data_IF_138340546468
#
_entry.id   IF_138340546468
#
_cell.length_a   1.000
_cell.length_b   1.000
_cell.length_c   1.000
_cell.angle_alpha   90.00
_cell.angle_beta   90.00
_cell.angle_gamma   90.00
#
_symmetry.space_group_name_H-M   'P 1'
#
loop_
_entity.id
_entity.type
_entity.pdbx_description
1 polymer ?
#
# COMPACT_ATOMS: atom_id res chain seq x y z
N UNK A 1 -3.90 40.12 19.79
CA UNK A 1 -3.92 39.74 18.70
C UNK A 1 -5.02 39.59 17.68
N UNK A 2 -5.63 40.60 17.06
CA UNK A 2 -6.66 40.80 16.48
C UNK A 2 -6.83 39.86 15.67
N UNK A 3 -8.28 39.00 15.11
CA UNK A 3 -8.43 37.92 14.46
C UNK A 3 -9.20 38.68 13.07
N UNK A 4 -8.12 38.09 12.26
CA UNK A 4 -8.77 38.67 10.85
C UNK A 4 -10.09 38.32 10.46
N UNK A 5 -10.93 39.46 9.78
CA UNK A 5 -12.41 39.45 8.94
C UNK A 5 -12.26 38.26 8.39
N UNK A 6 -10.72 36.97 7.50
CA UNK A 6 -10.89 36.20 6.92
C UNK A 6 -11.20 34.96 7.91
N UNK A 7 -10.45 35.12 8.94
CA UNK A 7 -11.31 33.86 10.21
C UNK A 7 -12.57 33.94 10.73
N UNK A 8 -13.49 35.47 10.79
CA UNK A 8 -14.91 34.96 10.56
C UNK A 8 -15.72 34.28 9.74
N UNK A 9 -15.10 34.77 8.12
CA UNK A 9 -15.77 33.96 6.64
C UNK A 9 -15.33 32.30 7.01
N UNK A 10 -13.98 31.86 7.04
CA UNK A 10 -14.31 30.79 7.19
C UNK A 10 -14.74 30.00 8.60
N UNK A 11 -15.34 30.45 9.54
CA UNK A 11 -16.15 30.11 10.63
C UNK A 11 -17.63 29.87 10.05
N UNK A 12 -17.97 30.69 9.40
CA UNK A 12 -19.36 30.80 8.56
C UNK A 12 -19.82 30.31 7.48
N UNK A 13 -18.75 29.90 6.65
CA UNK A 13 -18.87 28.61 5.95
C UNK A 13 -18.77 27.27 6.69
N UNK A 14 -17.72 27.52 7.61
CA UNK A 14 -17.81 25.71 8.33
C UNK A 14 -19.21 25.56 9.12
N UNK A 15 -19.61 26.74 9.53
CA UNK A 15 -21.07 26.55 10.19
C UNK A 15 -22.20 26.71 9.15
N UNK A 16 -22.10 27.39 7.92
CA UNK A 16 -23.34 26.56 7.00
C UNK A 16 -23.12 25.20 6.33
N UNK A 17 -22.34 24.69 6.25
CA UNK A 17 -21.74 23.34 5.97
C UNK A 17 -22.21 22.20 6.78
N UNK A 18 -22.16 22.81 8.20
CA UNK A 18 -22.93 21.94 9.26
C UNK A 18 -23.84 21.99 9.46
N UNK A 19 -24.39 23.08 9.33
CA UNK A 19 -26.30 23.64 9.49
C UNK A 19 -27.34 23.02 8.48
N UNK A 20 -26.58 22.68 7.07
CA UNK A 20 -27.30 22.41 6.17
C UNK A 20 -27.64 20.51 5.56
N UNK A 21 -26.29 20.09 6.39
CA UNK A 21 -26.55 18.27 6.72
C UNK A 21 -27.45 18.43 7.12
N UNK A 22 -28.54 17.07 7.37
CA UNK A 22 -29.45 16.78 8.28
C UNK A 22 -28.15 15.64 9.06
N UNK A 23 -28.34 16.62 10.23
CA UNK A 23 -27.69 15.57 11.18
C UNK A 23 -27.78 13.95 11.49
N UNK A 24 -27.48 13.30 10.96
CA UNK A 24 -27.98 12.09 10.58
C UNK A 24 -28.21 11.61 11.84
N UNK A 25 -29.29 10.81 12.53
CA UNK A 25 -29.84 10.24 13.96
C UNK A 25 -28.14 8.40 13.41
N UNK A 26 -27.16 9.11 14.15
CA UNK A 26 -26.45 8.18 14.36
C UNK A 26 -27.35 6.34 15.47
N UNK A 27 -27.76 5.76 14.44
CA UNK A 27 -28.89 5.27 14.40
C UNK A 27 -29.08 3.77 13.77
N UNK A 28 -28.71 4.40 12.06
CA UNK A 28 -28.72 3.53 11.04
C UNK A 28 -28.10 2.52 11.00
N UNK A 29 -28.62 1.09 11.05
CA UNK A 29 -27.58 0.01 10.47
C UNK A 29 -27.10 -0.08 8.92
N UNK A 30 -27.66 0.87 8.10
CA UNK A 30 -27.59 0.69 7.06
C UNK A 30 -26.63 2.34 6.41
N UNK A 31 -25.53 1.94 5.95
CA UNK A 31 -24.48 3.04 5.18
C UNK A 31 -24.66 4.01 4.24
N UNK A 32 -25.92 3.87 3.33
CA UNK A 32 -26.58 4.30 2.11
C UNK A 32 -27.60 5.10 2.77
N UNK A 33 -27.73 6.03 2.93
CA UNK A 33 -28.80 6.80 2.70
C UNK A 33 -30.03 6.52 1.49
N UNK A 34 -31.01 5.89 2.13
CA UNK A 34 -32.68 5.45 1.35
C UNK A 34 -33.77 6.19 1.29
N UNK A 35 -34.17 7.08 0.45
CA UNK A 35 -35.49 7.31 0.31
C UNK A 35 -36.43 6.61 0.82
N UNK A 36 -37.37 6.58 1.03
CA UNK A 36 -38.49 5.69 1.64
C UNK A 36 -39.01 4.94 0.40
N UNK A 37 -39.43 5.67 -0.52
CA UNK A 37 -39.92 5.51 -2.08
C UNK A 37 -38.82 4.08 -2.54
N UNK A 38 -37.67 3.65 -1.98
CA UNK A 38 -36.60 3.04 -3.11
C UNK A 38 -37.37 1.55 -2.52
N UNK A 39 -37.27 0.52 -2.83
CA UNK A 39 -37.64 -0.67 -2.75
C UNK A 39 -36.18 -1.41 -2.61
N UNK A 40 -35.93 -2.12 -1.22
CA UNK A 40 -34.80 -3.02 -0.56
C UNK A 40 -34.49 -3.60 -1.80
N UNK A 41 -33.49 -4.02 -1.65
CA UNK A 41 -32.95 -5.15 -2.67
C UNK A 41 -33.51 -6.32 -2.06
N UNK A 42 -33.99 -7.11 -3.41
CA UNK A 42 -34.23 -8.62 -3.02
C UNK A 42 -32.57 -9.26 -2.70
N UNK A 43 -32.85 -10.26 -1.14
CA UNK A 43 -31.53 -10.81 -0.62
C UNK A 43 -30.84 -11.83 -1.98
N UNK A 44 -29.56 -11.92 -1.63
CA UNK A 44 -28.81 -12.67 -2.53
C UNK A 44 -27.98 -13.51 -2.45
N UNK A 45 -27.93 -14.94 -2.82
CA UNK A 45 -26.64 -15.59 -1.99
C UNK A 45 -25.98 -16.31 -3.81
N UNK A 46 -24.93 -15.85 -3.40
CA UNK A 46 -23.56 -16.56 -5.15
C UNK A 46 -23.54 -18.58 -4.63
N UNK A 47 -24.41 -18.74 -5.55
CA UNK A 47 -24.21 -20.26 -5.53
C UNK A 47 -23.12 -20.62 -6.47
N UNK A 48 -22.31 -21.85 -6.31
CA UNK A 48 -21.18 -22.53 -7.51
C UNK A 48 -21.89 -24.06 -6.89
N UNK A 49 -22.39 -24.47 -8.21
CA UNK A 49 -22.70 -25.86 -7.90
C UNK A 49 -23.58 -26.28 -7.02
N UNK A 50 -24.58 -25.16 -6.86
CA UNK A 50 -26.03 -25.66 -6.33
C UNK A 50 -25.52 -25.36 -4.85
N UNK A 51 -24.20 -25.12 -4.25
CA UNK A 51 -23.82 -24.89 -2.73
C UNK A 51 -23.92 -22.91 -2.47
N UNK A 52 -24.35 -22.42 -1.69
CA UNK A 52 -24.38 -20.95 -1.73
C UNK A 52 -22.81 -20.48 -0.62
N UNK A 53 -22.33 -19.77 -1.42
CA UNK A 53 -21.09 -19.28 -0.81
C UNK A 53 -20.91 -17.76 -0.77
N UNK A 54 -20.18 -16.99 0.24
CA UNK A 54 -20.05 -16.14 0.24
C UNK A 54 -18.98 -14.98 -0.81
N UNK A 55 -19.49 -13.92 -0.96
CA UNK A 55 -18.45 -13.41 -1.94
C UNK A 55 -16.99 -12.52 -1.08
N UNK A 56 -15.90 -13.43 -1.26
CA UNK A 56 -14.97 -13.00 -0.72
C UNK A 56 -14.09 -11.73 -1.91
N UNK A 57 -13.51 -10.81 -0.87
CA UNK A 57 -12.87 -9.72 -1.46
C UNK A 57 -11.59 -9.28 -0.80
N UNK A 58 -10.17 -9.58 -1.25
CA UNK A 58 -8.87 -9.60 -0.77
C UNK A 58 -8.68 -7.89 -0.56
N UNK A 59 -8.21 -7.48 0.61
CA UNK A 59 -8.17 -6.17 1.35
C UNK A 59 -6.60 -6.42 2.05
N UNK A 60 -5.58 -5.47 1.94
CA UNK A 60 -4.45 -5.27 2.05
C UNK A 60 -4.19 -4.19 3.60
N UNK A 61 -3.31 -4.04 3.83
CA UNK A 61 -2.88 -3.27 4.88
C UNK A 61 -3.16 -1.35 4.83
N UNK A 62 -2.85 -1.38 3.12
CA UNK A 62 -2.76 0.05 2.60
C UNK A 62 -4.38 0.82 2.73
N UNK A 63 -4.10 1.91 3.47
CA UNK A 63 -5.47 2.69 3.75
C UNK A 63 -6.63 2.87 2.05
N UNK A 64 -6.29 2.72 0.84
CA UNK A 64 -6.77 3.19 0.15
C UNK A 64 -7.74 1.74 -0.44
N UNK A 65 -6.31 0.66 -0.78
CA UNK A 65 -7.10 -0.59 -0.64
C UNK A 65 -8.06 -1.16 0.18
N UNK A 66 -8.11 -0.75 1.76
CA UNK A 66 -8.64 -1.10 2.76
C UNK A 66 -10.56 -0.07 2.79
N UNK A 67 -9.96 0.98 1.82
CA UNK A 67 -11.05 2.34 1.43
C UNK A 67 -12.07 1.66 0.51
N UNK A 68 -11.42 1.48 -0.52
CA UNK A 68 -12.64 0.94 -2.06
C UNK A 68 -12.91 -0.47 -1.15
N UNK A 69 -12.47 -1.39 -0.59
CA UNK A 69 -12.47 -2.73 -0.38
C UNK A 69 -14.13 -2.66 0.84
N UNK A 70 -13.67 -1.66 1.40
CA UNK A 70 -15.08 -1.21 2.51
C UNK A 70 -16.37 -0.68 1.83
N UNK A 71 -15.86 0.21 0.97
CA UNK A 71 -17.17 0.78 0.19
C UNK A 71 -17.32 -0.24 -1.24
N UNK A 72 -16.85 -0.89 -1.94
CA UNK A 72 -17.41 -2.69 -2.72
C UNK A 72 -18.56 -3.02 -1.49
N UNK A 73 -18.30 -4.01 -0.28
CA UNK A 73 -19.06 -4.51 0.47
C UNK A 73 -20.19 -3.83 0.84
N UNK A 74 -20.05 -2.29 0.89
CA UNK A 74 -21.06 -1.33 1.41
C UNK A 74 -22.60 -1.81 0.00
N UNK A 75 -21.78 -0.96 -1.31
CA UNK A 75 -22.38 -1.32 -2.83
C UNK A 75 -23.12 -3.05 -2.47
N UNK A 76 -21.89 -3.70 -2.31
CA UNK A 76 -23.01 -5.15 -2.60
C UNK A 76 -23.97 -5.57 -1.77
N UNK A 77 -23.38 -5.37 -0.49
CA UNK A 77 -24.37 -5.88 0.29
C UNK A 77 -25.94 -4.29 0.29
N UNK A 78 -25.78 -3.76 0.43
CA UNK A 78 -26.73 -2.59 0.79
C UNK A 78 -27.98 -2.41 -0.57
N UNK A 79 -26.64 -2.28 -1.19
CA UNK A 79 -27.59 -1.72 -2.78
C UNK A 79 -27.81 -3.20 -3.98
N UNK A 80 -27.28 -4.41 -3.52
CA UNK A 80 -27.47 -5.29 -4.83
C UNK A 80 -27.98 -6.21 -3.98
N UNK A 81 -28.17 -6.61 -2.51
CA UNK A 81 -28.14 -7.48 -1.62
C UNK A 81 -27.85 -8.67 -1.33
N UNK A 82 -26.99 -8.81 -1.66
CA UNK A 82 -26.26 -10.19 -1.41
C UNK A 82 -25.66 -9.83 -0.32
N UNK A 83 -25.63 -11.22 0.71
CA UNK A 83 -25.12 -11.13 2.25
C UNK A 83 -23.94 -12.08 2.65
N UNK A 84 -23.46 -11.28 3.46
CA UNK A 84 -21.96 -12.12 4.10
C UNK A 84 -20.51 -11.80 3.31
N UNK A 85 -20.85 -10.37 2.87
CA UNK A 85 -19.57 -10.56 1.60
C UNK A 85 -18.58 -10.33 2.58
N UNK A 86 -17.46 -11.13 2.84
CA UNK A 86 -16.00 -10.99 3.14
C UNK A 86 -15.03 -10.65 2.66
N UNK A 87 -14.36 -9.67 3.79
CA UNK A 87 -13.09 -8.96 3.44
C UNK A 87 -11.47 -9.71 4.19
N UNK A 88 -10.88 -10.46 3.11
CA UNK A 88 -10.14 -11.36 3.30
C UNK A 88 -8.44 -10.45 4.08
N UNK A 89 -8.01 -10.22 4.62
CA UNK A 89 -6.45 -9.08 4.18
C UNK A 89 -5.71 -10.35 4.12
N UNK A 90 -4.84 -9.94 2.48
CA UNK A 90 -3.65 -10.40 2.21
C UNK A 90 -2.47 -9.30 2.33
N UNK A 91 -1.56 -9.06 3.29
CA UNK A 91 -0.12 -8.45 3.09
C UNK A 91 0.67 -8.76 2.09
N UNK A 92 0.44 -8.36 0.86
CA UNK A 92 1.34 -8.60 -0.17
C UNK A 92 1.59 -7.75 -1.38
N UNK A 93 2.50 -7.54 -1.72
CA UNK A 93 2.52 -6.16 -3.30
C UNK A 93 2.19 -7.31 -4.18
N UNK A 94 3.00 -8.71 -3.93
CA UNK A 94 3.11 -9.73 -5.51
C UNK A 94 1.83 -9.81 -5.85
N UNK A 95 1.86 -9.48 -7.26
CA UNK A 95 0.49 -9.53 -7.64
C UNK A 95 0.02 -11.30 -8.32
N UNK A 96 1.41 -11.97 -7.93
CA UNK A 96 0.91 -13.08 -9.06
C UNK A 96 0.95 -13.81 -7.86
N UNK A 97 0.63 -13.45 -6.40
CA UNK A 97 -0.15 -13.98 -5.14
C UNK A 97 -1.48 -13.89 -5.40
N UNK A 98 -1.85 -12.60 -5.90
CA UNK A 98 -3.34 -12.38 -5.81
C UNK A 98 -3.92 -13.01 -6.88
N UNK A 99 -3.04 -13.19 -8.19
CA UNK A 99 -3.81 -14.03 -9.07
C UNK A 99 -3.66 -15.15 -9.00
N UNK A 100 -3.16 -16.27 -8.12
CA UNK A 100 -3.29 -17.25 -7.80
C UNK A 100 -4.46 -17.53 -6.56
N UNK A 101 -4.48 -16.83 -6.06
CA UNK A 101 -5.76 -16.78 -4.93
C UNK A 101 -7.12 -16.97 -6.03
N UNK A 102 -7.06 -15.31 -6.48
CA UNK A 102 -8.32 -15.19 -7.45
C UNK A 102 -8.35 -16.26 -8.80
N UNK A 103 -7.60 -17.07 -9.50
CA UNK A 103 -8.03 -17.93 -10.08
C UNK A 103 -7.95 -19.17 -9.37
N UNK A 104 -7.48 -19.42 -8.34
CA UNK A 104 -7.61 -20.88 -7.61
C UNK A 104 -6.46 -22.17 -7.84
N UNK A 105 -5.65 -21.71 -8.55
CA UNK A 105 -4.51 -22.55 -9.10
C UNK A 105 -3.16 -21.58 -8.97
N UNK A 106 -2.05 -22.72 -8.63
CA UNK A 106 -0.86 -22.20 -8.20
C UNK A 106 0.30 -21.39 -9.57
N UNK A 107 -0.34 -21.86 -11.19
CA UNK A 107 0.18 -21.47 -11.55
C UNK A 107 -1.01 -21.38 -13.01
N UNK A 108 -1.23 -20.48 -13.81
CA UNK A 108 -1.23 -20.86 -15.21
C UNK A 108 -1.48 -21.42 -16.10
N UNK A 109 -0.60 -21.91 -15.77
CA UNK A 109 -0.11 -23.64 -17.09
C UNK A 109 -0.71 -24.57 -16.77
N UNK A 110 -0.81 -24.92 -15.06
CA UNK A 110 -1.21 -25.57 -14.45
C UNK A 110 -3.01 -25.68 -13.54
N UNK A 111 -3.50 -24.72 -14.33
CA UNK A 111 -5.04 -24.39 -14.15
C UNK A 111 -6.28 -25.10 -14.57
N UNK A 112 -6.28 -25.90 -13.64
CA UNK A 112 -7.41 -27.31 -14.49
C UNK A 112 -8.54 -26.26 -14.41
N UNK A 113 -9.57 -26.64 -15.03
CA UNK A 113 -11.01 -26.46 -15.16
C UNK A 113 -11.55 -26.56 -13.93
N UNK A 114 -11.38 -27.28 -12.67
CA UNK A 114 -11.65 -27.93 -11.64
C UNK A 114 -12.31 -26.27 -11.35
N UNK A 115 -14.04 -26.91 -11.26
CA UNK A 115 -14.97 -24.80 -10.74
C UNK A 115 -14.46 -25.69 -8.82
N UNK A 116 -13.40 -25.37 -8.37
CA UNK A 116 -13.17 -25.05 -7.00
C UNK A 116 -13.49 -23.91 -6.50
N UNK A 117 -14.26 -23.19 -5.75
CA UNK A 117 -14.31 -22.07 -5.25
C UNK A 117 -13.18 -21.30 -4.85
N UNK A 118 -12.55 -20.21 -5.60
CA UNK A 118 -11.28 -19.37 -5.21
C UNK A 118 -11.45 -19.09 -3.49
N UNK A 119 -9.91 -19.12 -2.97
CA UNK A 119 -10.04 -18.57 -1.89
C UNK A 119 -10.38 -16.81 -1.90
N UNK A 120 -10.24 -15.96 -2.75
CA UNK A 120 -10.96 -14.79 -3.16
C UNK A 120 -11.12 -14.86 -4.09
N UNK A 121 -12.23 -13.55 -5.01
CA UNK A 121 -13.18 -13.94 -5.57
C UNK A 121 -12.49 -12.60 -6.66
N UNK A 122 -11.98 -11.10 -5.57
CA UNK A 122 -12.39 -10.23 -5.89
C UNK A 122 -10.95 -9.79 -5.36
N UNK A 123 -10.41 -8.56 -6.08
CA UNK A 123 -8.93 -7.79 -5.67
C UNK A 123 -9.56 -6.22 -6.24
N UNK A 124 -9.63 -5.19 -5.88
CA UNK A 124 -10.24 -3.89 -6.31
C UNK A 124 -9.15 -2.95 -6.21
N UNK A 125 -7.72 -3.65 -6.25
CA UNK A 125 -6.45 -2.43 -5.92
C UNK A 125 -5.44 -3.64 -6.06
N UNK A 126 -5.33 -4.06 -7.15
CA UNK A 126 -3.77 -5.48 -7.67
C UNK A 126 -2.43 -4.54 -8.77
N UNK A 127 -1.63 -4.04 -7.73
CA UNK A 127 -0.82 -3.67 -8.48
C UNK A 127 0.57 -4.38 -9.41
N UNK A 128 0.32 -3.92 -10.24
CA UNK A 128 0.95 -4.55 -11.43
C UNK A 128 2.57 -4.12 -11.30
N UNK A 129 3.32 -4.88 -10.84
CA UNK A 129 4.94 -4.16 -11.11
C UNK A 129 5.72 -4.82 -12.47
N UNK A 130 6.50 -3.71 -13.56
CA UNK A 130 7.46 -3.83 -14.37
C UNK A 130 7.11 -5.50 -14.66
N UNK A 131 7.22 -5.58 -15.46
CA UNK A 131 7.42 -6.69 -16.04
C UNK A 131 6.14 -8.16 -15.75
N UNK A 132 5.40 -7.54 -14.92
CA UNK A 132 3.84 -8.42 -14.76
C UNK A 132 3.27 -8.51 -15.67
N UNK A 133 3.17 -9.82 -16.48
CA UNK A 133 1.41 -9.28 -17.31
C UNK A 133 0.40 -10.16 -16.69
N UNK A 134 -0.59 -9.57 -17.13
CA UNK A 134 -1.81 -10.56 -16.65
C UNK A 134 -2.87 -11.28 -17.71
N UNK A 135 -1.85 -11.50 -18.95
CA UNK A 135 -2.40 -12.13 -19.83
C UNK A 135 -1.98 -13.86 -19.67
N UNK A 136 -0.98 -14.69 -19.09
CA UNK A 136 -1.10 -15.70 -19.02
C UNK A 136 -1.99 -16.36 -17.98
N UNK A 137 -2.45 -15.46 -17.09
CA UNK A 137 -3.87 -15.86 -16.13
C UNK A 137 -5.29 -15.30 -16.97
N UNK A 138 -5.27 -14.23 -17.59
CA UNK A 138 -6.86 -14.49 -18.70
C UNK A 138 -6.59 -15.47 -19.39
N UNK A 139 -5.82 -16.20 -19.72
CA UNK A 139 -6.04 -16.98 -21.04
C UNK A 139 -6.16 -18.57 -20.27
N UNK A 140 -6.18 -18.54 -18.51
CA UNK A 140 -6.55 -19.82 -17.62
C UNK A 140 -8.43 -19.65 -17.82
N UNK A 141 -8.91 -18.40 -18.29
CA UNK A 141 -10.61 -18.48 -18.48
C UNK A 141 -11.07 -18.40 -16.87
N UNK A 142 -10.10 -18.24 -15.63
CA UNK A 142 -10.50 -17.84 -14.15
C UNK A 142 -10.12 -16.85 -13.27
N UNK A 143 -9.65 -15.66 -14.84
CA UNK A 143 -9.66 -14.43 -14.31
C UNK A 143 -10.55 -13.71 -15.17
N UNK A 144 -10.90 -12.34 -14.81
CA UNK A 144 -11.28 -11.64 -15.17
C UNK A 144 -11.10 -10.21 -14.85
N UNK A 145 -10.48 -9.31 -15.92
CA UNK A 145 -10.21 -8.22 -15.77
C UNK A 145 -11.32 -6.85 -16.07
N UNK A 146 -11.70 -6.52 -14.84
CA UNK A 146 -13.04 -5.42 -15.30
C UNK A 146 -12.46 -4.17 -14.96
N UNK A 147 -11.13 -3.85 -15.65
CA UNK A 147 -10.47 -2.48 -15.99
C UNK A 147 -9.61 -2.13 -15.05
N UNK A 148 -9.45 -0.80 -15.14
CA UNK A 148 -9.14 0.15 -13.93
C UNK A 148 -9.99 0.99 -13.07
N UNK A 149 -10.36 1.00 -11.73
CA UNK A 149 -11.13 1.47 -11.10
C UNK A 149 -10.87 2.60 -11.30
N UNK A 150 -9.77 3.74 -11.69
CA UNK A 150 -9.32 4.76 -10.87
C UNK A 150 -7.85 5.05 -12.02
N UNK A 151 -7.63 6.17 -11.53
CA UNK A 151 -5.65 6.81 -11.87
C UNK A 151 -4.78 5.65 -12.12
N UNK A 152 -3.89 5.43 -12.46
CA UNK A 152 -2.89 4.36 -12.10
C UNK A 152 -1.87 5.19 -11.85
N UNK A 153 -1.61 4.29 -10.89
CA UNK A 153 -0.44 4.47 -9.49
C UNK A 153 0.69 4.18 -9.62
N UNK A 154 1.57 4.99 -9.05
CA UNK A 154 2.95 4.53 -9.49
C UNK A 154 3.98 4.42 -8.43
N UNK A 155 4.46 3.57 -8.11
CA UNK A 155 5.40 2.80 -7.51
C UNK A 155 6.91 2.87 -7.71
N UNK A 156 7.93 3.55 -6.97
CA UNK A 156 9.29 4.30 -7.27
C UNK A 156 9.84 4.60 -6.43
N UNK A 157 10.72 4.75 -6.14
CA UNK A 157 12.39 5.22 -5.44
C UNK A 157 12.02 6.84 -5.80
N UNK A 158 11.46 7.38 -4.75
CA UNK A 158 11.28 8.92 -4.40
C UNK A 158 12.52 9.59 -3.56
N UNK A 159 12.73 10.93 -3.91
CA UNK A 159 13.93 11.66 -3.22
C UNK A 159 13.39 13.02 -3.60
N UNK A 160 13.23 13.45 -2.22
CA UNK A 160 12.75 15.06 -1.80
C UNK A 160 13.07 15.74 -3.02
N UNK A 161 12.44 16.77 -3.51
CA UNK A 161 12.79 17.93 -4.45
C UNK A 161 13.97 18.77 -3.24
N UNK A 162 13.57 19.03 -2.33
CA UNK A 162 14.47 19.64 -1.28
C UNK A 162 16.14 19.10 -1.41
N UNK A 163 15.68 17.89 -1.48
CA UNK A 163 17.42 17.00 -1.11
C UNK A 163 17.96 17.07 -2.45
N UNK A 164 17.20 16.77 -3.42
CA UNK A 164 17.33 17.15 -5.00
C UNK A 164 18.36 18.37 -5.29
N UNK A 165 17.94 19.74 -4.84
CA UNK A 165 18.55 20.63 -5.00
C UNK A 165 19.65 21.16 -4.44
N UNK A 166 19.17 20.70 -3.09
CA UNK A 166 20.27 20.90 -2.43
C UNK A 166 21.90 19.75 -2.89
N UNK A 167 21.45 18.89 -2.75
CA UNK A 167 22.56 18.31 -3.89
C UNK A 167 23.15 18.68 -5.24
N UNK A 168 22.36 18.93 -6.02
CA UNK A 168 22.58 19.32 -7.15
C UNK A 168 23.32 21.03 -7.20
N UNK A 169 23.22 21.62 -6.11
CA UNK A 169 24.03 22.80 -5.56
C UNK A 169 25.27 22.88 -5.26
N UNK A 170 24.82 22.07 -4.08
CA UNK A 170 26.22 21.76 -3.22
C UNK A 170 27.44 20.89 -3.84
N UNK A 171 27.30 19.86 -4.82
CA UNK A 171 27.91 18.89 -5.16
C UNK A 171 27.72 18.71 -6.94
N UNK A 172 26.94 19.62 -7.19
CA UNK A 172 26.42 19.30 -8.74
C UNK A 172 26.65 17.74 -9.30
N UNK A 173 25.98 17.17 -8.64
CA UNK A 173 25.46 15.40 -8.86
C UNK A 173 23.65 15.62 -8.89
N UNK A 174 23.27 15.39 -9.59
CA UNK A 174 22.02 14.99 -10.05
C UNK A 174 21.08 13.74 -9.82
N UNK A 175 20.60 14.19 -8.64
CA UNK A 175 19.67 12.90 -8.09
C UNK A 175 17.69 12.61 -8.94
N UNK A 176 18.04 12.28 -10.09
CA UNK A 176 17.15 11.82 -10.68
C UNK A 176 16.51 10.66 -11.12
N UNK A 177 17.44 9.64 -10.78
CA UNK A 177 17.17 8.33 -11.13
C UNK A 177 17.51 7.47 -10.17
N UNK A 178 17.13 5.93 -10.11
CA UNK A 178 17.65 5.28 -9.30
C UNK A 178 18.95 4.57 -9.18
N UNK A 179 19.31 4.67 -10.93
CA UNK A 179 20.88 4.44 -11.22
C UNK A 179 22.05 5.31 -10.35
N UNK A 180 21.67 6.23 -9.58
CA UNK A 180 22.30 7.08 -8.53
C UNK A 180 22.42 6.48 -7.31
N UNK A 181 21.88 5.81 -6.88
CA UNK A 181 22.19 4.48 -5.59
C UNK A 181 23.33 3.59 -5.80
N UNK A 182 23.76 3.59 -7.45
CA UNK A 182 24.68 2.79 -7.52
C UNK A 182 26.33 3.52 -7.41
N UNK A 183 26.15 4.88 -7.19
CA UNK A 183 27.64 5.97 -7.29
C UNK A 183 27.74 6.01 -5.73
N UNK A 184 28.69 5.72 -4.99
CA UNK A 184 28.97 6.45 -3.54
C UNK A 184 29.20 7.57 -3.13
N UNK A 185 29.56 8.69 -4.39
CA UNK A 185 29.42 10.06 -3.84
C UNK A 185 27.76 10.86 -3.46
N UNK A 186 27.03 10.10 -4.40
CA UNK A 186 25.76 10.27 -4.28
C UNK A 186 24.89 9.89 -3.21
N UNK A 187 25.33 8.81 -2.77
CA UNK A 187 24.78 8.01 -1.76
C UNK A 187 25.05 8.54 -0.34
N UNK A 188 26.12 9.06 -0.26
CA UNK A 188 26.64 9.21 0.66
C UNK A 188 26.27 11.15 1.56
N UNK A 189 25.34 11.52 0.37
CA UNK A 189 24.23 13.00 0.71
C UNK A 189 22.84 12.47 1.26
N UNK A 190 22.87 10.94 1.27
CA UNK A 190 21.14 10.52 1.54
C UNK A 190 21.51 9.52 3.00
N UNK A 191 22.44 9.39 3.54
CA UNK A 191 22.52 8.39 4.49
C UNK A 191 22.12 9.11 5.47
N UNK A 192 21.13 8.65 6.29
CA UNK A 192 19.69 8.75 7.52
C UNK A 192 20.67 8.02 8.93
N UNK A 193 21.55 6.56 8.74
CA UNK A 193 21.42 6.27 10.15
C UNK A 193 22.05 6.80 11.33
N UNK A 194 22.43 7.90 11.03
CA UNK A 194 23.35 8.79 12.00
C UNK A 194 22.20 9.25 12.65
N UNK A 195 20.91 9.64 12.38
CA UNK A 195 19.94 10.32 12.68
C UNK A 195 19.20 9.27 13.83
N UNK A 196 19.51 9.68 15.55
CA UNK A 196 18.94 9.13 16.43
C UNK A 196 16.89 9.18 16.00
N UNK A 197 16.49 10.04 16.07
CA UNK A 197 14.94 9.96 15.63
C UNK A 197 14.69 8.98 14.54
N UNK A 198 15.55 8.29 13.43
CA UNK A 198 14.96 7.49 12.80
C UNK A 198 15.24 5.49 13.63
N UNK A 199 16.02 6.16 14.58
CA UNK A 199 15.89 4.80 15.21
C UNK A 199 15.34 4.35 15.97
N UNK A 200 14.68 5.70 16.68
CA UNK A 200 13.08 5.35 16.87
C UNK A 200 11.90 4.98 16.56
N UNK A 201 11.91 5.43 15.17
CA UNK A 201 10.56 5.27 14.23
C UNK A 201 10.55 3.74 13.94
N UNK A 202 12.05 3.30 13.95
CA UNK A 202 12.12 1.54 13.42
C UNK A 202 11.67 0.85 14.73
N UNK A 203 11.11 1.18 15.74
CA UNK A 203 10.29 0.48 16.55
C UNK A 203 8.89 0.59 16.86
N UNK A 204 7.88 -0.55 16.74
CA UNK A 204 6.83 -0.59 16.98
C UNK A 204 6.48 0.46 18.21
N UNK A 205 5.71 1.35 18.44
CA UNK A 205 5.61 1.87 20.11
C UNK A 205 4.27 1.12 20.89
N UNK A 206 3.51 0.21 20.05
CA UNK A 206 2.49 -1.06 20.92
C UNK A 206 2.97 -2.04 21.09
N UNK A 207 3.93 -2.29 20.48
CA UNK A 207 4.40 -3.81 20.81
C UNK A 207 5.90 -3.92 21.08
N UNK A 208 6.76 -2.62 21.33
CA UNK A 208 7.95 -2.97 21.27
C UNK A 208 9.10 -3.06 20.21
N UNK A 209 8.17 -4.27 19.60
CA UNK A 209 9.25 -5.20 18.42
C UNK A 209 9.32 -4.06 17.46
N UNK A 210 10.64 -4.81 16.98
CA UNK A 210 11.06 -4.06 15.85
C UNK A 210 10.50 -4.07 14.73
N UNK A 211 10.41 -3.42 13.64
CA UNK A 211 9.67 -3.22 12.34
C UNK A 211 10.29 -4.64 11.69
N UNK A 212 11.74 -4.59 11.43
CA UNK A 212 12.39 -5.77 10.85
C UNK A 212 12.85 -6.22 11.77
N UNK A 213 13.03 -7.54 11.46
CA UNK A 213 13.25 -8.74 12.74
C UNK A 213 13.72 -10.20 11.34
N UNK A 214 14.12 -9.76 10.04
CA UNK A 214 14.44 -11.03 9.51
C UNK A 214 16.43 -10.96 10.02
N UNK A 215 16.75 -12.15 9.48
CA UNK A 215 18.37 -12.31 9.47
C UNK A 215 19.32 -11.69 9.20
N UNK A 216 18.69 -10.69 7.47
CA UNK A 216 19.28 -9.74 7.35
C UNK A 216 19.32 -7.91 7.46
N UNK A 217 18.65 -7.65 8.64
CA UNK A 217 18.39 -7.13 9.19
C UNK A 217 19.55 -6.39 10.34
N UNK A 218 20.10 -5.04 10.38
CA UNK A 218 21.10 -5.31 11.06
C UNK A 218 20.84 -4.01 11.97
N UNK A 219 20.49 -4.11 13.38
CA UNK A 219 19.88 -3.26 14.40
C UNK A 219 18.46 -2.68 13.79
N UNK A 220 17.91 -3.13 13.52
CA UNK A 220 16.34 -2.95 13.12
C UNK A 220 16.10 -2.26 11.42
N UNK A 221 17.21 -2.38 10.59
CA UNK A 221 17.83 -1.78 9.67
C UNK A 221 17.84 -2.83 8.50
N UNK A 222 17.18 -3.18 7.46
CA UNK A 222 18.13 -3.89 6.37
C UNK A 222 19.26 -3.37 5.75
N UNK A 223 20.10 -3.83 6.07
CA UNK A 223 21.39 -3.66 5.52
C UNK A 223 22.23 -5.01 4.14
N UNK A 224 22.16 -4.57 3.05
CA UNK A 224 22.34 -5.40 2.33
C UNK A 224 24.22 -5.61 2.31
N UNK A 225 24.70 -6.35 1.45
CA UNK A 225 26.46 -6.66 1.94
C UNK A 225 27.02 -5.47 1.23
N UNK A 226 26.64 -4.47 0.21
CA UNK A 226 27.67 -3.96 -0.08
C UNK A 226 27.28 -2.52 0.54
N UNK A 227 26.37 -2.61 1.64
CA UNK A 227 26.93 -1.33 2.65
C UNK A 227 27.22 -2.07 4.10
N UNK A 228 27.35 -3.10 4.58
CA UNK A 228 28.06 -3.53 5.04
C UNK A 228 29.62 -3.83 5.06
N UNK A 229 29.91 -2.75 5.98
CA UNK A 229 31.34 -2.20 6.42
C UNK A 229 32.11 -3.28 6.46
N UNK A 230 33.06 -4.16 5.78
CA UNK A 230 34.03 -5.24 5.74
C UNK A 230 35.63 -4.45 5.93
N UNK A 231 35.74 -4.39 6.47
CA UNK A 231 37.12 -3.89 6.53
C UNK A 231 37.69 -2.50 6.64
N UNK A 232 38.06 -1.82 7.19
CA UNK A 232 38.66 -0.46 7.26
C UNK A 232 38.33 0.32 5.82
N UNK A 233 37.31 0.50 4.95
CA UNK A 233 36.88 1.39 3.82
C UNK A 233 34.98 1.40 4.28
N UNK A 234 34.93 2.75 4.34
CA UNK A 234 33.37 2.91 5.01
C UNK A 234 32.45 3.09 3.49
N UNK A 235 32.03 1.92 3.54
CA UNK A 235 30.97 2.08 2.61
C UNK A 235 29.65 3.35 2.55
N UNK A 236 29.69 3.96 1.42
CA UNK A 236 28.56 5.25 1.96
C UNK A 236 27.05 4.24 1.01
N UNK A 237 26.13 4.51 2.06
CA UNK A 237 24.93 3.75 1.19
C UNK A 237 23.89 4.52 1.77
N UNK A 238 23.05 5.03 0.64
CA UNK A 238 21.61 5.94 1.13
C UNK A 238 20.40 5.00 2.06
N UNK A 239 19.44 6.28 2.99
CA UNK A 239 18.95 5.23 3.47
C UNK A 239 17.64 5.32 3.19
N UNK A 240 16.76 4.63 2.10
CA UNK A 240 15.61 4.54 1.83
C UNK A 240 14.33 4.07 3.61
N UNK A 241 13.41 5.02 3.66
CA UNK A 241 12.29 5.14 4.45
C UNK A 241 11.06 4.11 3.96
N UNK A 242 10.51 3.41 4.28
CA UNK A 242 9.25 2.61 3.96
C UNK A 242 8.54 2.16 5.11
N UNK A 243 7.79 1.87 4.83
CA UNK A 243 6.33 1.78 5.74
C UNK A 243 6.20 0.46 6.30
N UNK A 244 5.95 -0.57 5.92
CA UNK A 244 5.70 -1.72 6.44
C UNK A 244 6.29 -3.08 5.77
N UNK A 245 7.19 -3.58 6.67
CA UNK A 245 8.05 -4.58 6.23
C UNK A 245 7.29 -5.72 5.38
N UNK A 246 5.97 -6.28 6.08
CA UNK A 246 5.43 -7.36 5.37
C UNK A 246 5.12 -7.06 4.38
N UNK A 247 4.72 -5.58 3.81
CA UNK A 247 4.15 -5.53 2.64
C UNK A 247 5.61 -5.40 1.50
N UNK A 248 6.74 -4.31 1.85
CA UNK A 248 7.38 -4.54 1.20
C UNK A 248 8.68 -4.87 0.94
N UNK A 249 9.12 -5.62 2.08
CA UNK A 249 10.51 -6.47 2.59
C UNK A 249 10.87 -6.76 1.21
N UNK A 250 9.97 -8.06 0.81
CA UNK A 250 10.82 -8.94 -0.17
C UNK A 250 11.10 -8.38 -1.66
N UNK A 251 9.90 -6.94 -2.05
CA UNK A 251 10.37 -6.75 -2.94
C UNK A 251 11.90 -5.63 -3.06
N UNK A 252 11.57 -4.87 -1.95
CA UNK A 252 12.79 -4.34 -2.04
C UNK A 252 14.10 -4.86 -1.69
N UNK A 253 14.02 -5.63 -1.04
CA UNK A 253 15.09 -6.64 -0.92
C UNK A 253 15.64 -7.16 -2.26
N UNK A 254 14.47 -7.50 -2.74
CA UNK A 254 15.10 -8.16 -4.25
C UNK A 254 16.05 -7.20 -5.47
N UNK A 255 14.41 -6.14 -5.54
CA UNK A 255 15.17 -5.02 -6.29
C UNK A 255 16.63 -4.35 -5.90
N UNK A 256 16.76 -3.93 -4.60
CA UNK A 256 18.22 -3.94 -4.23
C UNK A 256 19.32 -5.00 -4.40
N UNK A 257 19.06 -6.16 -4.37
CA UNK A 257 20.25 -7.22 -4.87
C UNK A 257 20.61 -7.14 -6.37
N UNK A 258 19.34 -7.55 -7.00
CA UNK A 258 19.73 -7.34 -8.53
C UNK A 258 20.24 -6.18 -9.28
N UNK A 259 19.90 -4.79 -9.06
CA UNK A 259 20.18 -4.00 -9.12
C UNK A 259 21.21 -3.44 -8.74
N UNK A 260 22.21 -3.97 -7.51
CA UNK A 260 23.42 -3.34 -7.37
C UNK A 260 22.93 -2.15 -6.53
N UNK A 261 22.06 -1.98 -5.89
CA UNK A 261 21.61 -0.42 -5.28
C UNK A 261 22.69 -0.64 -4.00
N UNK A 262 23.11 0.42 -3.45
CA UNK A 262 23.72 1.44 -2.13
C UNK A 262 22.65 1.56 -1.47
N UNK A 263 21.88 1.06 -0.62
CA UNK A 263 20.59 1.66 -0.45
C UNK A 263 20.36 0.31 0.98
N UNK A 264 20.44 1.07 2.28
CA UNK A 264 19.52 0.23 3.66
C UNK A 264 18.26 1.37 3.78
N UNK A 265 17.13 -0.39 3.91
CA UNK A 265 15.83 0.19 4.24
C UNK A 265 15.71 0.31 5.91
N UNK A 266 14.88 1.36 6.11
CA UNK A 266 14.58 1.24 7.09
C UNK A 266 12.74 1.42 7.71
N UNK A 267 12.31 0.68 8.00
CA UNK A 267 10.65 0.79 8.13
C UNK A 267 10.29 1.21 9.30
N UNK A 268 9.44 2.48 9.15
CA UNK A 268 8.83 3.05 10.25
C UNK A 268 7.22 2.87 10.49
N UNK A 269 7.01 1.86 9.37
CA UNK A 269 5.30 1.38 9.94
C UNK A 269 4.09 2.56 9.82
N UNK A 270 3.42 2.75 10.18
CA UNK A 270 2.44 4.09 10.28
C UNK A 270 2.77 5.35 10.61
N UNK A 271 4.00 5.42 11.17
CA UNK A 271 4.82 7.11 11.31
C UNK A 271 5.61 7.10 10.31
N UNK A 272 5.35 6.59 9.22
CA UNK A 272 5.96 7.21 7.55
C UNK A 272 6.17 8.54 7.51
N UNK A 273 4.43 8.91 7.22
CA UNK A 273 4.23 10.31 7.13
C UNK A 273 4.79 11.38 7.58
N UNK A 274 4.97 11.29 9.37
CA UNK A 274 5.18 11.75 10.48
C UNK A 274 7.00 12.05 10.23
N UNK A 275 7.57 10.80 10.44
CA UNK A 275 8.60 10.96 10.04
C UNK A 275 9.57 11.68 8.68
N UNK A 276 8.71 11.44 7.92
CA UNK A 276 9.45 11.76 6.52
C UNK A 276 8.96 13.30 6.41
N UNK A 277 7.85 13.87 7.31
CA UNK A 277 7.61 15.28 7.63
C UNK A 277 8.74 16.41 8.31
N UNK A 278 9.82 15.25 9.15
CA UNK A 278 10.26 15.95 9.97
C UNK A 278 11.54 16.06 9.24
N UNK A 279 11.93 15.73 8.10
CA UNK A 279 13.10 16.21 7.08
C UNK A 279 13.52 17.49 6.02
#
# INVERSE_FOLDING_TARGET
>A
MRLSGASYLLAALLSVLFCCSPAHPYGSKNCFYRREDIKLPTKRILYVKGTGHNIVVEVSRRPTHKIISHMFKIMVEELLGYEGVELRTYNTFDAKQSLRRIAGCSSPTNCTKEESVPDVMINLELWMGPGSSLEPWLGTGRVLDCGALGPIGRSGWFISAKTVERVWTEKKILLDHWRTFQWEEAVASLDLLSDPLLHQYTVNPSTLNHHCSASECHQRIYMPSICQSRKRRKHYCATLIADYPETTFHLLTQQIKKLKLRVNVAWVGKRLEEYVGSL
#
